data_IF_417634940700
#
_entry.id   IF_417634940700
#
_cell.length_a   1.000
_cell.length_b   1.000
_cell.length_c   1.000
_cell.angle_alpha   90.00
_cell.angle_beta   90.00
_cell.angle_gamma   90.00
#
_symmetry.space_group_name_H-M   'P 1'
#
loop_
_entity.id
_entity.type
_entity.pdbx_description
1 polymer ?
#
# COMPACT_ATOMS: atom_id res chain seq x y z
N UNK A 1 31.94 -17.22 -15.59
CA UNK A 1 31.28 -16.20 -14.51
C UNK A 1 30.22 -16.45 -13.91
N UNK A 2 30.31 -15.46 -13.10
CA UNK A 2 28.90 -15.75 -11.78
C UNK A 2 28.72 -14.70 -11.82
N UNK A 3 26.92 -14.66 -12.26
CA UNK A 3 26.05 -13.30 -12.14
C UNK A 3 25.08 -13.68 -11.10
N UNK A 4 24.82 -12.96 -9.94
CA UNK A 4 23.61 -12.91 -8.69
C UNK A 4 22.53 -12.12 -9.04
N UNK A 5 21.40 -12.84 -8.98
CA UNK A 5 20.50 -12.26 -9.51
C UNK A 5 19.02 -12.84 -7.81
N UNK A 6 19.90 -12.30 -7.13
CA UNK A 6 19.22 -12.40 -5.76
C UNK A 6 18.27 -11.10 -5.19
N UNK A 7 17.72 -10.38 -6.26
CA UNK A 7 17.05 -9.28 -6.32
C UNK A 7 17.04 -8.09 -5.93
N UNK A 8 16.26 -7.43 -5.49
CA UNK A 8 16.72 -5.68 -5.42
C UNK A 8 15.89 -5.66 -3.35
N UNK A 9 16.99 -4.69 -2.77
CA UNK A 9 16.33 -3.94 -1.13
C UNK A 9 15.69 -2.97 -1.60
N UNK A 10 14.87 -2.72 -0.96
CA UNK A 10 14.14 -1.18 -0.88
C UNK A 10 14.79 -0.13 0.34
N UNK A 11 14.87 1.16 -0.24
CA UNK A 11 15.54 1.88 0.43
C UNK A 11 15.01 3.08 -0.13
N UNK A 12 15.18 4.20 1.12
CA UNK A 12 14.89 5.87 1.04
C UNK A 12 15.56 6.26 1.62
N UNK A 13 16.47 7.12 1.07
CA UNK A 13 18.08 7.57 1.45
C UNK A 13 17.58 9.22 1.79
N UNK A 14 16.44 9.60 1.39
CA UNK A 14 15.72 10.92 1.49
C UNK A 14 15.03 11.16 3.08
N UNK A 15 14.84 10.21 3.61
CA UNK A 15 14.04 10.36 5.08
C UNK A 15 14.90 10.42 6.09
N UNK A 16 14.95 11.33 7.35
CA UNK A 16 15.73 10.63 8.02
C UNK A 16 15.42 9.45 8.80
N UNK A 17 16.16 8.90 9.35
CA UNK A 17 16.26 7.59 10.09
C UNK A 17 15.57 7.31 11.16
N UNK A 18 15.13 8.00 11.92
CA UNK A 18 13.94 8.25 12.84
C UNK A 18 12.70 8.23 12.08
N UNK A 19 12.36 8.97 10.80
CA UNK A 19 11.04 8.93 10.01
C UNK A 19 9.96 7.88 9.87
N UNK A 20 10.81 6.77 9.42
CA UNK A 20 10.17 5.64 9.05
C UNK A 20 11.07 4.13 9.80
N UNK A 21 10.44 2.79 9.58
CA UNK A 21 10.92 1.93 10.23
C UNK A 21 12.17 1.48 8.85
N UNK A 22 13.47 0.57 9.71
CA UNK A 22 14.29 0.38 8.99
C UNK A 22 14.16 -0.49 8.14
N UNK A 23 12.79 -1.22 7.95
CA UNK A 23 12.80 -2.40 7.01
C UNK A 23 11.21 -1.44 6.38
N UNK A 24 11.82 -0.60 5.17
CA UNK A 24 10.69 -0.11 4.35
C UNK A 24 9.40 -1.36 3.52
N UNK A 25 10.11 -2.48 3.06
CA UNK A 25 9.32 -3.64 2.79
C UNK A 25 8.41 -3.79 3.55
N UNK A 26 8.18 -4.01 4.84
CA UNK A 26 7.37 -4.66 5.88
C UNK A 26 6.44 -3.11 6.02
N UNK A 27 6.70 -1.92 5.86
CA UNK A 27 5.78 -0.76 6.17
C UNK A 27 4.32 -1.25 6.37
N UNK A 28 3.39 -0.82 7.23
CA UNK A 28 2.21 -1.13 7.26
C UNK A 28 1.36 0.33 6.73
N UNK A 29 0.71 -0.24 5.15
CA UNK A 29 -0.37 1.19 4.50
C UNK A 29 -1.29 0.45 4.21
N UNK A 30 -2.02 1.29 4.95
CA UNK A 30 -3.60 0.95 4.16
C UNK A 30 -3.52 1.28 2.80
N UNK A 31 -4.75 0.68 1.93
CA UNK A 31 -4.72 0.42 0.61
C UNK A 31 -3.09 0.39 -0.04
N UNK A 32 -2.04 0.27 0.35
CA UNK A 32 -0.98 0.24 0.18
C UNK A 32 -0.08 1.33 -0.17
N UNK A 33 -0.78 2.57 0.20
CA UNK A 33 -0.57 3.92 -0.20
C UNK A 33 -0.52 4.48 1.40
N UNK A 34 -1.05 4.33 2.27
CA UNK A 34 -1.29 5.30 3.50
C UNK A 34 -0.89 4.95 4.62
N UNK A 35 0.19 5.42 5.28
CA UNK A 35 1.11 5.36 6.38
C UNK A 35 -0.05 5.75 7.81
N UNK A 36 0.56 5.56 8.88
CA UNK A 36 -0.69 5.54 9.74
C UNK A 36 -0.54 6.98 10.93
N UNK A 37 0.83 7.55 10.54
CA UNK A 37 1.76 8.36 11.78
C UNK A 37 1.97 9.79 10.57
N UNK A 38 1.20 9.83 9.23
CA UNK A 38 1.56 10.67 8.37
C UNK A 38 -0.21 11.13 7.94
N UNK A 39 -0.63 12.11 7.67
CA UNK A 39 -1.70 12.76 6.97
C UNK A 39 -1.08 13.42 5.27
N UNK A 40 -0.04 13.84 5.34
CA UNK A 40 0.51 14.22 4.15
C UNK A 40 1.76 13.50 3.67
N UNK A 41 1.79 12.45 3.67
CA UNK A 41 2.92 11.66 2.99
C UNK A 41 2.00 10.04 3.21
N UNK A 42 2.74 10.03 1.55
CA UNK A 42 1.41 8.46 0.81
C UNK A 42 2.80 7.82 -0.04
N UNK A 43 2.48 6.70 0.01
CA UNK A 43 3.48 5.52 -1.13
C UNK A 43 3.04 5.00 -1.89
N UNK A 44 3.48 5.46 -3.47
CA UNK A 44 2.76 5.26 -4.33
C UNK A 44 3.92 3.96 -5.19
N UNK A 45 3.24 2.83 -5.63
CA UNK A 45 4.10 1.87 -6.44
C UNK A 45 4.73 1.02 -5.22
N UNK A 46 5.03 0.85 -3.90
CA UNK A 46 5.32 0.20 -3.21
C UNK A 46 4.56 -1.32 -2.82
N UNK A 47 4.88 -1.78 -4.16
CA UNK A 47 4.00 -3.16 -4.54
C UNK A 47 4.80 -3.95 -5.05
N UNK A 48 4.38 -5.58 -4.57
CA UNK A 48 4.66 -6.17 -5.68
C UNK A 48 3.29 -7.02 -6.26
N UNK A 49 2.78 -7.29 -7.08
CA UNK A 49 1.89 -7.66 -8.25
C UNK A 49 2.25 -8.98 -8.53
N UNK A 50 0.90 -9.44 -8.92
CA UNK A 50 0.91 -11.15 -9.90
C UNK A 50 0.88 -10.40 -11.38
N UNK A 51 0.25 -8.89 -11.51
CA UNK A 51 0.72 -8.13 -12.93
C UNK A 51 0.84 -6.90 -12.83
N UNK A 52 0.67 -6.36 -14.11
CA UNK A 52 1.09 -5.19 -14.48
C UNK A 52 1.30 -4.10 -13.35
N UNK A 53 2.46 -3.17 -13.17
CA UNK A 53 2.21 -1.99 -12.30
C UNK A 53 1.76 -0.95 -12.44
N UNK A 54 1.51 -0.51 -13.69
CA UNK A 54 0.95 0.61 -14.25
C UNK A 54 -0.87 0.68 -14.09
N UNK A 55 -1.26 0.15 -14.09
CA UNK A 55 -2.85 0.50 -13.63
C UNK A 55 -2.97 0.29 -12.14
N UNK A 56 -1.71 -0.55 -11.61
CA UNK A 56 -2.06 -0.09 -9.73
C UNK A 56 -1.59 1.18 -9.28
N UNK A 57 -0.38 1.80 -10.09
CA UNK A 57 -0.17 3.05 -9.79
C UNK A 57 -0.76 3.85 -9.84
N UNK A 58 -1.42 4.07 -11.34
CA UNK A 58 -2.74 4.94 -12.10
C UNK A 58 -3.85 4.81 -10.82
N UNK A 59 -4.48 3.71 -10.39
CA UNK A 59 -5.45 4.08 -9.18
C UNK A 59 -4.94 3.99 -7.72
N UNK A 60 -3.56 3.94 -7.41
CA UNK A 60 -3.45 4.70 -6.28
C UNK A 60 -2.82 5.99 -6.43
N UNK A 61 -2.57 6.67 -7.34
CA UNK A 61 -2.04 8.40 -7.43
C UNK A 61 -3.61 8.77 -7.51
N UNK A 62 -4.67 8.14 -8.18
CA UNK A 62 -6.15 9.13 -8.07
C UNK A 62 -6.67 8.67 -7.03
N UNK A 63 -6.40 7.66 -6.38
CA UNK A 63 -6.83 7.81 -4.60
C UNK A 63 -6.52 9.00 -3.71
N UNK A 64 -4.76 9.10 -4.31
CA UNK A 64 -4.38 10.06 -3.32
C UNK A 64 -4.66 11.36 -3.56
N UNK A 65 -4.78 12.25 -4.81
CA UNK A 65 -5.40 12.70 -5.33
C UNK A 65 -6.55 12.95 -4.88
N UNK A 66 -7.87 12.21 -4.50
CA UNK A 66 -9.36 12.25 -4.15
C UNK A 66 -8.98 12.77 -2.84
N UNK A 67 -7.92 12.43 -2.16
CA UNK A 67 -8.02 12.51 -0.74
C UNK A 67 -7.55 14.09 -0.48
N UNK A 68 -6.39 14.22 -1.31
CA UNK A 68 -5.80 15.61 -1.37
C UNK A 68 -7.01 16.57 -1.52
N UNK A 69 -7.74 16.47 -2.43
CA UNK A 69 -8.27 16.97 -3.21
C UNK A 69 -10.16 17.77 -2.03
N UNK A 70 -10.15 16.80 -1.04
CA UNK A 70 -11.37 16.42 -0.08
C UNK A 70 -12.40 15.50 -0.49
N UNK A 71 -12.07 14.71 -1.22
CA UNK A 71 -13.04 14.20 -2.32
C UNK A 71 -12.89 12.66 -1.78
N UNK A 72 -12.22 12.39 -0.86
CA UNK A 72 -11.85 10.90 -0.47
C UNK A 72 -11.57 11.04 1.47
N UNK A 73 -12.84 10.49 2.12
CA UNK A 73 -12.33 10.20 3.73
C UNK A 73 -11.62 8.95 3.80
N UNK A 74 -10.54 8.84 4.92
CA UNK A 74 -9.55 7.32 5.34
C UNK A 74 -11.04 6.88 6.44
N UNK A 75 -11.00 5.29 6.62
CA UNK A 75 -11.83 5.19 7.27
C UNK A 75 -11.40 5.40 8.61
N UNK A 76 -11.82 5.19 9.75
CA UNK A 76 -11.56 5.17 11.39
C UNK A 76 -10.00 4.37 11.68
N UNK A 77 -9.23 4.81 12.29
CA UNK A 77 -8.12 3.94 12.50
C UNK A 77 -7.92 2.36 12.93
N UNK A 78 -8.46 1.90 13.43
CA UNK A 78 -9.25 0.51 14.18
C UNK A 78 -9.68 -0.15 13.08
N UNK A 79 -10.08 0.44 12.05
CA UNK A 79 -10.54 -0.58 10.41
C UNK A 79 -9.31 -0.17 9.39
N UNK A 80 -8.61 0.36 9.71
CA UNK A 80 -7.34 0.82 8.94
C UNK A 80 -6.25 0.04 8.98
N UNK A 81 -6.23 -0.31 10.65
CA UNK A 81 -5.32 -1.46 11.27
C UNK A 81 -5.92 -2.67 11.19
N UNK A 82 -6.99 -2.72 10.96
CA UNK A 82 -7.54 -4.49 10.15
C UNK A 82 -7.70 -4.97 9.23
N UNK A 83 -7.99 -3.77 8.68
CA UNK A 83 -7.59 -4.09 6.88
C UNK A 83 -5.82 -4.17 6.14
N UNK A 84 -5.17 -3.31 6.92
CA UNK A 84 -3.57 -3.79 6.72
C UNK A 84 -3.25 -5.57 7.59
N UNK A 85 -3.57 -5.48 8.32
CA UNK A 85 -3.18 -6.53 8.74
C UNK A 85 -3.89 -8.59 8.57
N UNK A 86 -5.68 -8.15 7.75
CA UNK A 86 -5.64 -8.71 6.99
C UNK A 86 -5.43 -9.21 5.47
N UNK A 87 -4.94 -7.76 5.19
CA UNK A 87 -4.35 -8.02 3.84
C UNK A 87 -2.93 -8.61 3.75
N UNK A 88 -1.87 -8.49 4.90
CA UNK A 88 -0.73 -8.87 5.66
C UNK A 88 -1.05 -10.40 5.51
N UNK A 89 -1.93 -11.03 5.84
CA UNK A 89 -2.04 -12.46 6.50
C UNK A 89 -2.71 -13.38 5.23
N UNK A 90 -3.48 -12.10 4.03
CA UNK A 90 -3.91 -13.12 2.79
C UNK A 90 -2.62 -13.13 1.86
N UNK A 91 -1.58 -12.71 2.05
CA UNK A 91 -0.59 -12.18 1.35
C UNK A 91 0.62 -13.14 1.68
N UNK A 92 1.19 -13.22 3.24
CA UNK A 92 1.62 -14.40 4.10
C UNK A 92 1.09 -15.97 3.54
N UNK A 93 -0.18 -16.17 3.74
CA UNK A 93 -0.86 -17.74 3.11
C UNK A 93 -0.76 -17.68 1.70
N UNK A 94 -0.67 -16.95 0.92
CA UNK A 94 -0.91 -17.39 -0.50
C UNK A 94 0.90 -17.10 -0.77
N UNK A 95 1.65 -16.53 -0.82
CA UNK A 95 2.98 -16.40 -1.18
C UNK A 95 4.04 -16.92 -0.12
N UNK A 96 3.99 -16.67 1.23
CA UNK A 96 4.87 -17.14 2.21
C UNK A 96 5.10 -15.99 3.32
N UNK A 97 5.49 -15.94 3.86
CA UNK A 97 6.33 -15.47 5.34
C UNK A 97 7.57 -14.21 4.48
N UNK A 98 8.43 -15.56 4.03
CA UNK A 98 9.76 -15.31 3.62
C UNK A 98 9.35 -13.75 2.36
N UNK A 99 8.28 -13.45 1.82
CA UNK A 99 8.08 -12.80 0.52
C UNK A 99 7.46 -11.75 0.40
N UNK A 100 8.38 -11.09 1.48
CA UNK A 100 7.70 -9.35 1.26
C UNK A 100 6.00 -8.99 1.49
N UNK A 101 5.01 -10.11 2.86
CA UNK A 101 3.87 -10.12 3.02
C UNK A 101 3.37 -8.53 2.56
N UNK A 102 3.76 -7.49 3.03
CA UNK A 102 3.60 -5.99 3.28
C UNK A 102 3.24 -5.22 1.51
N UNK A 103 4.02 -6.17 1.12
CA UNK A 103 4.68 -5.57 -0.44
C UNK A 103 3.26 -6.15 -1.26
N UNK A 104 3.25 -7.57 -1.07
CA UNK A 104 2.62 -8.66 -2.30
C UNK A 104 0.81 -8.47 -2.24
N UNK A 105 0.83 -8.13 -3.33
CA UNK A 105 -1.21 -8.11 -3.67
C UNK A 105 -1.28 -8.99 -5.48
N UNK A 106 -2.24 -9.73 -4.95
CA UNK A 106 -3.14 -10.09 -6.28
C UNK A 106 -3.55 -8.93 -7.04
N UNK A 107 -3.08 -8.80 -8.47
CA UNK A 107 -3.36 -8.05 -9.33
C UNK A 107 -5.13 -7.40 -9.49
N UNK A 108 -6.35 -8.63 -9.34
CA UNK A 108 -7.33 -8.49 -9.61
C UNK A 108 -7.83 -8.19 -8.64
N UNK A 109 -7.50 -8.76 -7.43
CA UNK A 109 -8.14 -8.57 -6.35
C UNK A 109 -8.12 -6.83 -5.41
N UNK A 110 -6.51 -6.19 -6.33
CA UNK A 110 -6.53 -5.12 -5.39
C UNK A 110 -7.28 -4.31 -6.38
N UNK A 111 -7.07 -4.68 -7.79
CA UNK A 111 -8.00 -3.31 -8.79
C UNK A 111 -9.52 -3.49 -8.10
N UNK A 112 -10.27 -4.62 -7.71
CA UNK A 112 -11.27 -4.52 -7.14
C UNK A 112 -11.55 -4.12 -5.84
N UNK A 113 -10.80 -4.23 -4.67
CA UNK A 113 -10.75 -3.52 -3.67
C UNK A 113 -10.86 -2.17 -3.43
N UNK A 114 -9.46 -1.58 -3.90
CA UNK A 114 -9.62 0.07 -4.40
C UNK A 114 -10.39 0.41 -4.62
N UNK A 115 -11.27 -0.17 -6.31
CA UNK A 115 -12.29 0.50 -6.66
C UNK A 115 -13.02 0.35 -5.70
N UNK A 116 -13.85 -0.38 -5.03
CA UNK A 116 -14.88 -0.40 -3.98
C UNK A 116 -14.51 1.10 -2.71
N UNK A 117 -13.13 0.84 -2.59
CA UNK A 117 -12.89 1.76 -1.77
C UNK A 117 -13.09 3.30 -1.97
N UNK A 118 -12.46 3.99 -3.83
CA UNK A 118 -12.89 5.18 -4.00
C UNK A 118 -14.43 5.24 -3.90
N UNK A 119 -15.07 4.39 -3.86
CA UNK A 119 -16.97 4.54 -3.29
C UNK A 119 -16.83 4.63 -2.39
N UNK A 120 -16.58 4.45 -1.06
CA UNK A 120 -16.51 3.98 0.08
C UNK A 120 -16.18 5.67 0.98
N UNK A 121 -14.89 5.46 0.38
CA UNK A 121 -14.70 7.17 0.51
C UNK A 121 -14.96 7.99 0.53
N UNK A 122 -15.39 8.34 -0.96
CA UNK A 122 -16.29 9.42 -1.40
C UNK A 122 -17.61 9.25 -0.35
N UNK A 123 -18.14 8.42 -0.45
CA UNK A 123 -19.41 8.41 0.89
C UNK A 123 -18.80 8.96 2.60
N UNK A 124 -17.74 8.55 3.09
CA UNK A 124 -16.95 9.29 3.95
C UNK A 124 -16.22 10.40 3.97
N UNK A 125 -16.19 11.47 2.92
CA UNK A 125 -16.02 12.65 2.66
C UNK A 125 -17.24 13.17 2.25
N UNK A 126 -18.37 12.85 1.84
CA UNK A 126 -19.71 13.73 2.34
C UNK A 126 -20.18 13.49 3.38
N UNK A 127 -19.88 13.04 4.54
CA UNK A 127 -20.71 12.44 5.54
C UNK A 127 -20.16 13.35 6.95
#
# INVERSE_FOLDING_TARGET
TIVWCTGYHVTFPFFKSDLLPEQPDQLPLYQRIFPFDFDDLFFVGLVQSTGSAIPIVEQQAKLVAAYLAGNYGLPDADRRRADVERARRRAENRYGPAKRPAMRIDFDGYMREISRERVRGRKRAAA
#
